data_IF_425656900459
#
_entry.id   IF_425656900459
#
_cell.length_a   1.000
_cell.length_b   1.000
_cell.length_c   1.000
_cell.angle_alpha   90.00
_cell.angle_beta   90.00
_cell.angle_gamma   90.00
#
_symmetry.space_group_name_H-M   'P 1'
#
loop_
_entity.id
_entity.type
_entity.pdbx_description
1 polymer ?
#
# COMPACT_ATOMS: atom_id res chain seq x y z
N UNK A 1 -13.55 -19.07 -0.70
CA UNK A 1 -13.73 -19.39 0.92
C UNK A 1 -14.67 -19.03 1.20
N UNK A 2 -15.11 -19.11 2.65
CA UNK A 2 -16.41 -18.37 3.24
C UNK A 2 -15.24 -17.49 3.89
N UNK A 3 -14.35 -17.16 4.39
CA UNK A 3 -13.73 -16.33 4.68
C UNK A 3 -13.20 -15.30 3.84
N UNK A 4 -12.80 -15.77 2.64
CA UNK A 4 -12.71 -14.55 1.35
C UNK A 4 -14.28 -13.49 1.12
N UNK A 5 -15.54 -14.38 1.45
CA UNK A 5 -16.48 -13.97 1.42
C UNK A 5 -17.01 -13.07 2.14
N UNK A 6 -16.96 -13.29 3.45
CA UNK A 6 -16.81 -12.28 4.92
C UNK A 6 -15.93 -11.22 4.76
N UNK A 7 -15.19 -11.03 4.23
CA UNK A 7 -14.07 -10.07 3.96
C UNK A 7 -14.60 -9.14 3.51
N UNK A 8 -14.98 -9.96 2.21
CA UNK A 8 -15.79 -8.97 0.67
C UNK A 8 -16.75 -8.46 1.20
N UNK A 9 -17.74 -8.85 2.11
CA UNK A 9 -18.82 -8.56 1.93
C UNK A 9 -19.18 -7.44 3.79
N UNK A 10 -17.60 -7.66 4.56
CA UNK A 10 -17.33 -6.92 5.90
C UNK A 10 -18.47 -7.80 6.78
N UNK A 11 -18.24 -9.12 7.02
CA UNK A 11 -18.97 -9.46 8.19
C UNK A 11 -17.73 -9.97 8.97
N UNK A 12 -17.74 -8.84 10.39
CA UNK A 12 -16.81 -8.80 11.05
C UNK A 12 -17.45 -10.17 12.43
N UNK A 13 -17.90 -10.30 12.80
CA UNK A 13 -18.86 -11.75 13.98
C UNK A 13 -18.19 -12.95 13.16
N UNK A 14 -18.04 -13.30 12.40
CA UNK A 14 -17.30 -14.92 12.47
C UNK A 14 -15.57 -14.26 12.69
N UNK A 15 -15.34 -13.45 11.84
CA UNK A 15 -13.52 -12.66 12.20
C UNK A 15 -13.33 -12.86 13.90
N UNK A 16 -14.44 -12.66 14.51
CA UNK A 16 -14.25 -11.75 15.88
C UNK A 16 -14.38 -13.01 16.91
N UNK A 17 -15.30 -13.60 16.51
CA UNK A 17 -15.84 -15.42 17.08
C UNK A 17 -14.37 -16.21 17.24
N UNK A 18 -14.35 -16.68 15.99
CA UNK A 18 -13.03 -17.50 16.02
C UNK A 18 -11.85 -17.09 16.14
N UNK A 19 -11.06 -15.81 16.38
CA UNK A 19 -9.92 -14.77 16.39
C UNK A 19 -10.18 -14.41 17.36
N UNK A 20 -11.04 -13.59 17.95
CA UNK A 20 -11.02 -12.60 19.03
C UNK A 20 -10.96 -13.54 20.63
N UNK A 21 -12.10 -14.64 20.69
CA UNK A 21 -12.29 -15.85 21.64
C UNK A 21 -10.84 -16.17 22.52
N UNK A 22 -10.80 -16.35 23.01
CA UNK A 22 -9.86 -17.50 23.98
C UNK A 22 -11.14 -18.44 24.68
N UNK A 23 -11.25 -18.88 23.50
CA UNK A 23 -12.12 -20.24 24.02
C UNK A 23 -10.94 -21.35 24.13
N UNK A 24 -11.05 -22.17 25.23
CA UNK A 24 -10.44 -23.23 25.94
C UNK A 24 -9.94 -24.37 24.78
N UNK A 25 -11.10 -24.29 23.62
CA UNK A 25 -10.77 -25.83 22.83
C UNK A 25 -11.13 -25.48 21.03
N UNK A 26 -10.59 -23.71 20.74
CA UNK A 26 -10.32 -23.19 19.08
C UNK A 26 -8.83 -23.26 18.74
N UNK A 27 -7.74 -23.99 19.73
CA UNK A 27 -6.66 -23.41 19.22
C UNK A 27 -6.43 -24.02 17.96
N UNK A 28 -6.98 -25.42 17.64
CA UNK A 28 -7.14 -26.24 16.42
C UNK A 28 -7.75 -25.50 14.96
N UNK A 29 -8.69 -25.11 15.32
CA UNK A 29 -9.36 -24.16 14.51
C UNK A 29 -8.44 -22.98 13.93
N UNK A 30 -8.25 -21.76 15.09
CA UNK A 30 -7.66 -20.69 15.24
C UNK A 30 -6.08 -21.24 14.21
N UNK A 31 -5.54 -21.98 14.39
CA UNK A 31 -4.33 -22.21 13.69
C UNK A 31 -5.08 -22.31 11.85
N UNK A 32 -5.98 -23.18 12.09
CA UNK A 32 -6.25 -23.73 10.23
C UNK A 32 -6.99 -22.18 9.90
N UNK A 33 -7.57 -21.70 10.63
CA UNK A 33 -8.04 -20.17 10.25
C UNK A 33 -6.61 -19.34 9.95
N UNK A 34 -5.79 -19.53 10.51
CA UNK A 34 -4.30 -18.80 10.51
C UNK A 34 -3.71 -18.98 9.02
N UNK A 35 -3.49 -20.50 8.55
CA UNK A 35 -2.97 -21.06 7.81
C UNK A 35 -3.97 -21.02 6.32
N UNK A 36 -5.49 -20.45 6.66
CA UNK A 36 -6.13 -20.41 4.93
C UNK A 36 -6.03 -19.12 5.12
N UNK A 37 -5.77 -17.74 6.25
CA UNK A 37 -5.20 -16.34 5.87
C UNK A 37 -3.91 -16.32 5.15
N UNK A 38 -2.89 -17.46 5.31
CA UNK A 38 -1.72 -17.42 4.32
C UNK A 38 -1.69 -18.06 3.52
N UNK A 39 -2.77 -19.42 3.28
CA UNK A 39 -2.91 -19.70 1.59
C UNK A 39 -3.87 -18.87 0.42
N UNK A 40 -4.83 -18.01 1.32
CA UNK A 40 -6.01 -17.46 0.75
C UNK A 40 -6.24 -16.31 0.64
N UNK A 41 -5.03 -15.65 1.69
CA UNK A 41 -5.48 -14.04 1.65
C UNK A 41 -6.52 -12.62 1.24
N UNK A 42 -7.45 -13.34 2.54
CA UNK A 42 -8.43 -12.49 2.69
C UNK A 42 -8.18 -11.23 3.26
N UNK A 43 -7.25 -10.76 3.15
CA UNK A 43 -7.12 -9.03 3.26
C UNK A 43 -7.19 -8.59 2.22
N UNK A 44 -6.89 -9.07 0.93
CA UNK A 44 -7.16 -8.96 -0.76
C UNK A 44 -8.59 -8.64 -1.18
N UNK A 45 -9.49 -9.45 -0.16
CA UNK A 45 -10.54 -9.16 -0.53
C UNK A 45 -11.23 -7.59 0.54
N UNK A 46 -10.90 -7.46 1.48
CA UNK A 46 -11.04 -6.66 2.52
C UNK A 46 -10.59 -5.36 1.28
N UNK A 47 -9.22 -5.43 0.91
CA UNK A 47 -9.35 -4.28 0.48
C UNK A 47 -10.02 -3.95 -1.23
N UNK A 48 -10.52 -4.92 -1.39
CA UNK A 48 -11.22 -4.65 -2.58
C UNK A 48 -12.86 -4.54 -2.34
N UNK A 49 -13.36 -4.66 -1.20
CA UNK A 49 -14.87 -4.73 -0.74
C UNK A 49 -15.22 -3.22 -1.15
N UNK A 50 -16.52 -3.49 -1.30
CA UNK A 50 -17.68 -2.73 -1.28
C UNK A 50 -18.15 -2.11 0.01
N UNK A 51 -17.95 -2.86 1.30
CA UNK A 51 -18.57 -2.50 2.25
C UNK A 51 -18.25 -1.20 3.01
N UNK A 52 -18.27 -0.80 4.17
CA UNK A 52 -17.98 0.33 4.75
C UNK A 52 -16.28 0.11 5.35
N UNK A 53 -15.78 0.95 5.07
CA UNK A 53 -14.30 1.20 5.33
C UNK A 53 -14.04 1.04 6.83
N UNK A 54 -14.87 1.47 7.69
CA UNK A 54 -14.49 1.22 9.22
C UNK A 54 -14.57 -0.18 9.32
N UNK A 55 -15.29 -0.67 8.99
CA UNK A 55 -15.71 -2.38 9.20
C UNK A 55 -14.61 -3.08 8.54
N UNK A 56 -14.29 -2.73 7.21
CA UNK A 56 -12.69 -3.34 6.54
C UNK A 56 -11.62 -3.64 7.33
N UNK A 57 -11.65 -1.89 7.90
CA UNK A 57 -10.26 -1.74 8.83
C UNK A 57 -10.16 -2.50 10.20
N UNK A 58 -11.76 -2.72 10.96
CA UNK A 58 -11.72 -3.43 11.58
C UNK A 58 -11.34 -5.32 11.91
N UNK A 59 -12.01 -5.89 10.32
CA UNK A 59 -11.58 -7.18 9.67
C UNK A 59 -10.57 -7.41 9.57
N UNK A 60 -9.36 -6.61 9.00
CA UNK A 60 -8.06 -6.51 8.43
C UNK A 60 -7.33 -6.40 9.82
N UNK A 61 -7.58 -5.77 11.02
CA UNK A 61 -7.17 -5.75 11.79
C UNK A 61 -6.79 -7.26 12.89
N UNK A 62 -8.24 -7.35 12.97
CA UNK A 62 -8.69 -9.03 13.44
C UNK A 62 -7.69 -10.09 12.86
N UNK A 63 -7.39 -10.09 11.46
CA UNK A 63 -6.21 -11.01 11.09
C UNK A 63 -5.07 -10.74 10.89
N UNK A 64 -4.88 -9.52 11.03
CA UNK A 64 -3.66 -8.93 11.46
C UNK A 64 -2.97 -9.42 12.46
N UNK A 65 -3.65 -9.36 13.26
CA UNK A 65 -3.52 -9.68 15.37
C UNK A 65 -2.92 -10.97 14.86
N UNK A 66 -4.15 -11.91 14.27
CA UNK A 66 -4.03 -13.31 14.18
C UNK A 66 -2.78 -13.85 13.85
N UNK A 67 -2.36 -13.57 12.95
CA UNK A 67 -1.41 -13.63 12.12
C UNK A 67 0.07 -12.89 12.81
N UNK A 68 -0.15 -11.94 13.48
CA UNK A 68 1.38 -11.57 14.23
C UNK A 68 1.51 -12.35 15.51
N UNK A 69 0.55 -12.67 16.13
CA UNK A 69 0.11 -13.82 17.50
C UNK A 69 1.02 -15.32 16.84
N UNK A 70 0.57 -15.98 15.79
CA UNK A 70 1.25 -16.77 15.32
C UNK A 70 2.91 -17.16 14.45
N UNK A 71 3.21 -16.01 14.15
CA UNK A 71 4.40 -15.63 13.38
C UNK A 71 5.52 -15.25 15.10
N UNK A 72 5.01 -14.92 15.96
CA UNK A 72 5.55 -14.90 17.24
C UNK A 72 5.79 -16.31 17.74
N UNK A 73 4.82 -17.16 17.67
CA UNK A 73 5.62 -18.39 18.24
C UNK A 73 6.84 -19.10 18.21
N UNK A 74 7.50 -19.80 18.77
CA UNK A 74 8.54 -20.56 19.10
C UNK A 74 9.10 -21.39 17.73
N UNK A 75 8.27 -21.94 16.91
CA UNK A 75 8.17 -23.12 15.84
C UNK A 75 7.08 -22.52 14.32
N UNK A 76 6.98 -20.69 14.72
CA UNK A 76 6.59 -19.77 13.58
C UNK A 76 7.32 -20.33 12.12
N UNK A 77 6.99 -20.58 11.39
CA UNK A 77 8.04 -20.66 9.98
C UNK A 77 7.78 -18.96 9.77
N UNK A 78 8.93 -18.77 9.04
CA UNK A 78 9.39 -17.33 8.56
C UNK A 78 8.41 -17.42 7.21
N UNK A 79 7.23 -16.64 6.96
CA UNK A 79 6.34 -16.70 6.53
C UNK A 79 6.05 -15.29 5.98
N UNK A 80 6.13 -14.91 4.94
CA UNK A 80 5.63 -13.95 4.36
C UNK A 80 4.45 -12.90 4.65
N UNK A 81 4.36 -11.86 5.08
CA UNK A 81 3.26 -11.48 6.00
C UNK A 81 2.19 -11.17 5.27
N UNK A 82 0.59 -11.82 5.66
CA UNK A 82 -0.28 -11.44 4.26
C UNK A 82 -0.73 -10.30 3.80
N UNK A 83 -0.26 -9.03 4.62
CA UNK A 83 -0.49 -7.80 3.74
C UNK A 83 1.07 -7.51 2.51
N UNK A 84 1.79 -8.67 2.73
CA UNK A 84 3.10 -8.18 2.11
C UNK A 84 2.76 -8.88 0.78
N UNK A 85 2.35 -10.13 0.96
CA UNK A 85 1.70 -11.16 0.02
C UNK A 85 1.19 -10.36 -1.53
N UNK A 86 1.85 -10.82 -2.79
CA UNK A 86 1.50 -10.50 -3.99
C UNK A 86 0.27 -11.56 -4.41
N UNK A 87 -0.27 -11.30 -4.97
CA UNK A 87 -1.42 -12.31 -5.94
C UNK A 87 -0.73 -12.15 -7.36
N UNK A 88 -1.75 -13.28 -8.16
CA UNK A 88 -1.12 -13.94 -8.84
C UNK A 88 -0.69 -12.59 -10.12
N UNK A 89 -1.23 -11.42 -9.89
CA UNK A 89 -0.93 -10.24 -11.06
C UNK A 89 0.89 -9.97 -10.22
N UNK A 90 1.15 -10.03 -9.31
CA UNK A 90 2.34 -9.17 -8.58
C UNK A 90 1.71 -8.27 -7.90
N UNK A 91 -0.13 -8.29 -7.68
CA UNK A 91 -0.47 -7.26 -6.57
C UNK A 91 -0.47 -7.20 -5.42
N UNK A 92 0.17 -6.26 -4.87
CA UNK A 92 -0.16 -6.47 -2.65
C UNK A 92 -1.57 -6.29 -2.84
N UNK A 93 -2.09 -6.00 -0.97
CA UNK A 93 -3.25 -5.59 -0.03
C UNK A 93 -3.20 -4.23 -0.36
N UNK A 94 -2.28 -3.41 -0.37
CA UNK A 94 -1.73 -1.90 -0.91
C UNK A 94 -2.43 -1.68 -2.28
N UNK A 95 -1.99 -2.23 -3.17
CA UNK A 95 -2.30 -2.37 -4.55
C UNK A 95 -4.22 -2.09 -4.66
N UNK A 96 -4.57 -3.04 -4.25
CA UNK A 96 -6.24 -3.09 -4.39
C UNK A 96 -6.48 -2.15 -3.73
N UNK A 97 -6.28 -1.77 -2.48
CA UNK A 97 -6.98 -0.80 -1.71
C UNK A 97 -6.62 0.47 -2.60
N UNK A 98 -5.39 0.83 -2.79
CA UNK A 98 -5.41 2.53 -3.46
C UNK A 98 -6.63 2.06 -4.95
N UNK A 99 -6.24 1.12 -5.58
CA UNK A 99 -7.14 1.06 -7.13
C UNK A 99 -8.33 0.84 -6.88
N UNK A 100 -9.33 0.64 -5.43
CA UNK A 100 -10.25 0.44 -5.49
C UNK A 100 -10.98 2.06 -4.58
N UNK A 101 -9.78 3.13 -4.60
CA UNK A 101 -10.00 4.04 -3.62
C UNK A 101 -10.84 4.11 -1.93
N UNK A 102 -9.78 2.74 -1.73
CA UNK A 102 -10.37 2.57 -0.27
C UNK A 102 -9.10 3.29 0.96
N UNK A 103 -9.53 4.41 0.88
CA UNK A 103 -8.39 5.37 1.66
C UNK A 103 -8.36 5.04 2.93
N UNK A 104 -8.90 4.70 3.29
CA UNK A 104 -8.58 4.96 5.22
C UNK A 104 -8.36 3.21 5.03
N UNK A 105 -8.84 2.45 4.34
CA UNK A 105 -7.83 0.74 4.22
C UNK A 105 -6.59 0.55 3.88
N UNK A 106 -6.60 1.62 2.89
CA UNK A 106 -4.96 2.12 2.50
C UNK A 106 -3.95 2.36 3.41
N UNK A 107 -4.23 3.50 4.21
CA UNK A 107 -4.17 4.39 5.60
C UNK A 107 -3.46 3.36 6.83
N UNK A 108 -4.16 2.26 6.65
CA UNK A 108 -4.26 1.45 8.07
C UNK A 108 -3.12 0.22 7.34
N UNK A 109 -3.17 -0.14 5.97
CA UNK A 109 -2.12 -0.95 5.59
C UNK A 109 -0.54 0.06 5.73
N UNK A 110 -0.77 1.13 5.20
CA UNK A 110 0.55 2.15 5.43
C UNK A 110 0.76 2.24 6.78
N UNK A 111 0.40 1.71 7.47
CA UNK A 111 0.89 2.13 9.45
C UNK A 111 1.07 0.96 9.90
N UNK A 112 1.12 -0.33 8.93
CA UNK A 112 1.95 -1.42 9.58
C UNK A 112 3.44 -1.12 10.17
N UNK A 113 4.36 -2.58 10.60
CA UNK A 113 5.13 -2.55 10.62
C UNK A 113 6.02 -2.80 10.02
N UNK A 114 7.10 -2.18 9.34
CA UNK A 114 8.10 -2.39 7.74
C UNK A 114 7.58 -2.00 6.86
N UNK A 115 6.43 -1.41 6.86
CA UNK A 115 5.65 -0.71 5.75
C UNK A 115 6.86 -0.31 4.74
N UNK A 116 8.52 0.19 5.20
CA UNK A 116 9.51 0.68 4.61
C UNK A 116 9.86 -0.78 3.38
N UNK A 117 9.80 -1.84 4.14
CA UNK A 117 10.48 -2.84 2.92
C UNK A 117 9.40 -2.85 2.17
N UNK A 118 7.85 -2.48 1.99
CA UNK A 118 7.06 -3.02 0.67
C UNK A 118 7.15 -1.88 -0.13
N UNK A 119 7.47 -0.56 0.43
CA UNK A 119 7.88 0.70 -0.18
C UNK A 119 8.87 0.61 -0.68
N UNK A 120 10.33 -0.03 -0.24
CA UNK A 120 11.17 -0.57 -1.12
C UNK A 120 11.87 -1.46 -1.76
N UNK A 121 10.50 -2.02 -2.26
CA UNK A 121 10.19 -2.77 -3.21
C UNK A 121 10.13 -2.58 -4.49
N UNK A 122 9.98 -1.22 -4.87
CA UNK A 122 10.09 -0.54 -5.69
C UNK A 122 8.69 -0.35 -6.56
N UNK A 123 7.59 -0.72 -5.93
CA UNK A 123 6.04 -0.87 -6.53
C UNK A 123 5.83 0.72 -6.56
N UNK A 124 5.13 0.96 -7.44
CA UNK A 124 5.09 2.23 -7.78
C UNK A 124 3.82 3.07 -6.81
N UNK A 125 3.34 3.29 -6.07
CA UNK A 125 2.48 3.00 -5.28
C UNK A 125 2.10 4.60 -4.93
N UNK A 126 2.90 5.65 -5.00
CA UNK A 126 2.76 6.82 -4.81
C UNK A 126 2.03 7.61 -6.15
N UNK A 127 2.93 7.35 -7.29
CA UNK A 127 1.89 7.19 -8.55
C UNK A 127 0.80 6.81 -8.88
N UNK A 128 0.65 5.37 -8.20
CA UNK A 128 -0.98 4.74 -8.25
C UNK A 128 -1.83 5.59 -7.30
N UNK A 129 -1.40 5.80 -6.15
CA UNK A 129 -2.19 6.75 -5.51
C UNK A 129 -2.70 8.11 -5.72
N UNK A 130 -1.74 8.38 -6.61
CA UNK A 130 -1.86 10.32 -7.30
C UNK A 130 -2.85 9.97 -8.78
N UNK A 131 -2.93 8.52 -9.36
CA UNK A 131 -3.13 8.08 -11.00
C UNK A 131 -5.30 8.03 -10.10
N UNK A 132 -5.01 7.48 -8.88
CA UNK A 132 -6.64 6.76 -8.08
C UNK A 132 -6.89 8.03 -7.40
N UNK A 133 -6.47 8.95 -7.06
CA UNK A 133 -7.23 10.12 -6.50
C UNK A 133 -7.38 9.75 -5.24
N UNK A 134 -6.38 8.86 -4.90
CA UNK A 134 -5.67 8.55 -2.75
C UNK A 134 -5.32 9.57 -2.02
N UNK A 135 -6.09 10.58 -1.89
CA UNK A 135 -4.93 12.02 -1.61
C UNK A 135 -4.00 11.77 -0.03
N UNK A 136 -4.78 10.82 0.51
CA UNK A 136 -4.41 11.14 2.02
C UNK A 136 -3.21 9.47 1.73
N UNK A 137 -3.40 8.95 0.89
CA UNK A 137 -2.60 7.79 0.62
C UNK A 137 -1.13 8.44 0.07
N UNK A 138 -0.96 9.21 -1.07
CA UNK A 138 -0.62 9.45 -1.21
C UNK A 138 0.68 11.01 -0.30
N UNK A 139 -0.27 11.54 0.31
CA UNK A 139 0.29 12.09 1.51
C UNK A 139 1.28 11.53 2.46
N UNK A 140 0.41 10.39 2.34
CA UNK A 140 1.14 9.49 3.91
C UNK A 140 2.30 8.83 3.29
N UNK A 141 2.80 8.05 2.21
CA UNK A 141 3.28 7.53 1.04
C UNK A 141 4.65 8.60 1.17
N UNK A 142 4.03 9.92 0.73
CA UNK A 142 5.13 10.59 0.45
C UNK A 142 6.09 11.44 2.12
N UNK A 143 5.46 11.13 3.11
CA UNK A 143 6.23 11.07 4.47
C UNK A 143 6.93 10.34 5.01
N UNK A 144 6.32 9.02 4.40
CA UNK A 144 7.27 7.79 4.77
C UNK A 144 8.81 7.85 3.79
N UNK A 145 8.57 8.12 2.76
CA UNK A 145 9.88 8.44 1.97
C UNK A 145 10.78 9.29 2.36
N UNK A 146 10.14 10.39 2.96
CA UNK A 146 11.42 11.32 4.12
C UNK A 146 11.64 10.72 5.09
N UNK A 147 10.93 10.23 5.44
CA UNK A 147 11.58 9.29 7.38
C UNK A 147 11.96 8.13 7.08
N UNK A 148 11.65 7.31 5.96
CA UNK A 148 13.03 6.28 6.00
C UNK A 148 14.10 6.73 4.73
N UNK A 149 14.22 7.88 4.47
CA UNK A 149 15.02 8.24 3.17
C UNK A 149 14.79 7.34 2.14
N UNK A 150 13.71 6.88 1.36
CA UNK A 150 13.73 5.89 0.50
C UNK A 150 13.69 6.61 -0.76
N UNK A 151 14.44 8.08 -0.77
CA UNK A 151 14.64 8.68 -2.23
C UNK A 151 15.52 7.90 -3.28
N UNK A 152 16.26 7.48 -3.15
CA UNK A 152 17.77 6.46 -3.99
C UNK A 152 17.09 5.09 -3.52
N UNK A 153 16.06 4.36 -3.74
CA UNK A 153 16.37 2.69 -3.65
C UNK A 153 17.19 2.21 -4.97
N UNK A 154 18.46 1.63 -4.93
CA UNK A 154 18.60 1.00 -6.01
C UNK A 154 18.10 -0.47 -6.25
N UNK A 155 17.23 -0.24 -7.30
CA UNK A 155 16.81 -1.13 -7.87
C UNK A 155 17.50 -2.42 -7.70
N UNK A 156 17.03 -3.46 -6.51
CA UNK A 156 17.32 -4.48 -5.45
C UNK A 156 17.52 -5.91 -6.82
N UNK A 157 18.73 -6.32 -6.97
CA UNK A 157 19.11 -7.53 -8.32
C UNK A 157 17.92 -8.41 -7.86
N UNK A 158 16.81 -8.47 -7.41
CA UNK A 158 15.93 -9.81 -6.77
C UNK A 158 15.47 -10.04 -8.75
N UNK A 159 15.70 -10.91 -9.17
CA UNK A 159 15.37 -11.73 -10.72
C UNK A 159 13.78 -11.47 -10.75
N UNK A 160 13.20 -10.39 -11.40
CA UNK A 160 12.03 -9.88 -12.01
C UNK A 160 11.76 -9.74 -13.09
N UNK A 161 12.00 -11.19 -14.43
CA UNK A 161 11.71 -10.86 -15.34
C UNK A 161 11.46 -9.01 -16.26
N UNK A 162 12.10 -8.63 -17.22
CA UNK A 162 12.78 -8.00 -18.18
C UNK A 162 11.03 -6.97 -18.13
N UNK A 163 11.46 -5.96 -17.83
CA UNK A 163 11.07 -4.33 -18.29
C UNK A 163 11.00 -3.28 -17.11
N UNK A 164 11.47 -3.31 -16.03
CA UNK A 164 11.75 -2.16 -15.05
C UNK A 164 12.97 -2.09 -14.32
N UNK A 165 14.06 -1.44 -14.90
CA UNK A 165 14.87 -0.74 -14.26
C UNK A 165 15.12 0.78 -14.12
N UNK A 166 14.79 1.58 -13.29
CA UNK A 166 15.48 2.64 -13.47
C UNK A 166 14.41 3.42 -12.54
N UNK A 167 13.36 3.24 -12.17
CA UNK A 167 12.59 4.12 -11.13
C UNK A 167 12.77 4.11 -9.59
N UNK A 168 12.72 5.40 -9.21
CA UNK A 168 12.28 5.71 -7.69
C UNK A 168 11.29 5.46 -7.20
N UNK A 169 10.61 5.82 -5.76
CA UNK A 169 9.54 5.70 -5.70
C UNK A 169 8.62 7.84 -5.92
N UNK A 170 10.12 8.44 -6.47
CA UNK A 170 9.62 9.85 -7.13
C UNK A 170 9.81 9.47 -8.58
N UNK A 171 10.49 9.02 -9.16
CA UNK A 171 10.37 8.77 -10.76
C UNK A 171 9.52 7.21 -11.26
N UNK A 172 9.09 7.48 -12.23
CA UNK A 172 8.90 6.26 -12.96
C UNK A 172 9.75 5.73 -13.81
N UNK A 173 9.78 4.04 -14.41
CA UNK A 173 10.69 4.06 -15.34
C UNK A 173 10.95 4.55 -16.47
N UNK A 174 9.77 5.56 -17.25
CA UNK A 174 9.54 6.56 -18.06
C UNK A 174 10.18 8.03 -17.94
N UNK A 175 10.85 8.26 -17.02
CA UNK A 175 11.28 9.55 -15.96
C UNK A 175 10.79 10.35 -15.87
N UNK A 176 9.32 10.26 -15.92
CA UNK A 176 7.97 10.77 -15.39
C UNK A 176 8.28 10.48 -13.56
N UNK A 177 8.88 12.18 -12.91
CA UNK A 177 8.45 12.28 -11.89
C UNK A 177 6.94 12.59 -11.13
N UNK A 178 7.24 12.35 -9.72
CA UNK A 178 5.70 12.79 -9.37
C UNK A 178 4.82 13.73 -9.51
N UNK A 179 5.86 14.80 -9.78
CA UNK A 179 5.29 16.04 -10.57
C UNK A 179 4.55 16.25 -11.69
N UNK A 180 4.88 15.21 -12.40
CA UNK A 180 3.79 14.72 -13.76
C UNK A 180 2.82 15.03 -13.55
N UNK A 181 2.57 14.47 -12.53
CA UNK A 181 0.71 13.32 -12.18
C UNK A 181 0.22 14.35 -10.68
N UNK A 182 0.86 15.26 -10.02
CA UNK A 182 0.91 15.66 -8.57
C UNK A 182 -0.07 16.69 -9.01
N UNK A 183 -0.39 17.34 -10.40
CA UNK A 183 -1.68 17.89 -9.89
C UNK A 183 -2.89 17.47 -10.52
N UNK A 184 -2.92 15.97 -10.52
CA UNK A 184 -4.39 14.95 -9.81
C UNK A 184 -4.87 15.26 -8.60
N UNK A 185 -3.60 15.56 -8.05
CA UNK A 185 -3.81 15.28 -6.51
C UNK A 185 -4.49 17.15 -5.92
N UNK A 186 -5.55 16.84 -4.88
CA UNK A 186 -6.27 18.05 -4.34
C UNK A 186 -5.37 18.86 -3.20
N UNK A 187 -5.32 19.79 -3.02
CA UNK A 187 -4.72 21.08 -1.84
C UNK A 187 -3.55 20.93 -1.98
N UNK A 188 -2.49 21.74 -0.88
CA UNK A 188 -1.08 21.64 -0.96
C UNK A 188 0.12 20.76 -1.57
N UNK A 189 -0.53 19.40 -2.39
CA UNK A 189 0.36 18.47 -2.20
C UNK A 189 1.38 18.65 -3.26
N UNK A 190 1.16 19.75 -4.14
CA UNK A 190 2.34 20.27 -5.31
C UNK A 190 2.83 20.84 -4.48
N UNK A 191 2.62 21.78 -3.80
CA UNK A 191 3.23 22.93 -3.09
C UNK A 191 4.37 21.88 -2.57
N UNK A 192 3.83 20.88 -1.45
CA UNK A 192 4.53 19.99 -0.54
C UNK A 192 5.63 19.07 -1.33
N UNK A 193 4.82 18.72 -2.37
CA UNK A 193 6.38 17.77 -2.91
C UNK A 193 7.68 19.15 -3.75
N UNK A 194 6.99 19.70 -4.07
CA UNK A 194 8.34 21.08 -4.56
C UNK A 194 9.14 21.38 -3.66
N UNK A 195 7.90 21.84 -2.60
CA UNK A 195 9.05 22.26 -1.50
C UNK A 195 9.83 21.16 -0.68
N UNK A 196 9.91 20.21 -1.18
CA UNK A 196 11.01 18.91 -0.47
C UNK A 196 11.82 18.16 -1.61
N UNK A 197 11.63 18.70 -2.66
CA UNK A 197 11.99 17.61 -3.81
C UNK A 197 12.47 18.59 -4.86
N UNK A 198 12.86 19.92 -4.65
CA UNK A 198 12.96 20.68 -5.23
C UNK A 198 13.40 20.40 -7.00
N UNK A 199 14.49 19.49 -6.70
CA UNK A 199 15.20 19.20 -7.81
C UNK A 199 14.17 18.41 -8.63
N UNK A 200 13.33 17.57 -9.22
CA UNK A 200 12.16 16.89 -9.74
C UNK A 200 11.76 18.48 -10.94
N UNK A 201 11.60 19.54 -10.60
CA UNK A 201 11.30 20.87 -11.51
C UNK A 201 11.95 20.61 -12.52
N UNK A 202 13.40 20.24 -12.48
CA UNK A 202 14.59 20.19 -13.62
C UNK A 202 14.63 19.05 -14.35
N UNK A 203 13.61 17.90 -14.32
CA UNK A 203 14.00 16.80 -14.08
C UNK A 203 12.25 16.84 -16.06
N UNK A 204 12.70 15.96 -17.13
CA UNK A 204 11.75 16.14 -18.09
C UNK A 204 11.82 14.38 -17.96
N UNK A 205 10.50 13.61 -18.46
CA UNK A 205 9.86 12.56 -18.76
C UNK A 205 10.93 12.33 -20.20
N UNK A 206 10.56 11.10 -20.67
CA UNK A 206 11.57 10.53 -21.55
C UNK A 206 11.18 10.96 -22.57
N UNK A 207 9.79 11.71 -22.72
CA UNK A 207 9.51 12.77 -24.73
C UNK A 207 9.93 13.91 -24.12
N UNK A 208 10.54 14.56 -23.09
CA UNK A 208 11.58 16.00 -22.91
C UNK A 208 10.50 16.59 -22.40
N UNK A 209 8.93 16.07 -21.68
CA UNK A 209 8.18 16.71 -21.26
C UNK A 209 8.25 17.44 -19.88
N UNK A 210 8.72 18.47 -19.18
CA UNK A 210 8.19 18.60 -17.67
C UNK A 210 7.47 18.71 -17.05
N UNK A 211 7.49 18.37 -16.03
CA UNK A 211 5.76 18.09 -15.06
C UNK A 211 5.47 19.25 -14.79
N UNK A 212 5.85 20.26 -14.83
CA UNK A 212 5.38 21.75 -15.06
C UNK A 212 6.15 22.64 -15.44
N UNK A 213 5.66 23.71 -16.16
CA UNK A 213 6.46 24.97 -16.76
C UNK A 213 6.19 25.76 -15.09
N UNK A 214 7.20 26.48 -15.01
CA UNK A 214 6.72 27.53 -13.67
C UNK A 214 5.32 28.57 -13.87
N UNK A 215 5.24 28.24 -14.82
CA UNK A 215 3.62 29.33 -15.15
C UNK A 215 2.53 28.59 -15.14
N UNK A 216 2.67 27.28 -15.13
CA UNK A 216 1.24 26.24 -14.21
C UNK A 216 1.34 26.91 -12.85
N UNK A 217 2.65 26.42 -12.53
CA UNK A 217 2.32 26.58 -10.53
C UNK A 217 1.60 28.03 -10.09
N UNK A 218 1.95 29.05 -10.96
CA UNK A 218 1.79 30.40 -10.79
C UNK A 218 0.18 30.40 -11.09
N UNK A 219 -0.88 29.63 -11.93
CA UNK A 219 -1.96 29.51 -11.92
C UNK A 219 -2.89 28.53 -10.82
N UNK A 220 -2.21 27.79 -9.69
CA UNK A 220 -2.84 26.75 -8.83
C UNK A 220 -2.09 28.05 -7.31
N UNK A 221 -2.69 29.40 -7.80
CA UNK A 221 -2.77 30.02 -6.33
C UNK A 221 -2.10 29.32 -5.43
N UNK A 222 -0.41 29.46 -5.60
CA UNK A 222 0.42 28.70 -4.67
C UNK A 222 0.89 30.12 -3.74
N UNK A 223 0.34 30.79 -3.42
CA UNK A 223 0.70 31.89 -2.37
C UNK A 223 -0.42 31.63 -1.03
#
# INVERSE_FOLDING_TARGET
SPLKRWAFIGKLYPFEYVLKEEVVNTTDLRRYIVDMIFEENPLLYVAKSDCDEDRSVQIATILEDACEKEIEQPNGVKVEQPWFARDRYGETVLHKAIQKRREKVALHFLSLKKVELLLAAGDPFLFLAIEHKCHGVAQKILDLVDQHSLKTLPSSNTRRTVLQDGGTLLTSNTGRTVLHDAPKCKGDFVKQVVKRYPELLKQTDDDGVRACSFEHLANYNCC
#
